data_IF_759855271797
#
_entry.id   IF_759855271797
#
_cell.length_a   1.000
_cell.length_b   1.000
_cell.length_c   1.000
_cell.angle_alpha   90.00
_cell.angle_beta   90.00
_cell.angle_gamma   90.00
#
_symmetry.space_group_name_H-M   'P 1'
#
loop_
_entity.id
_entity.type
_entity.pdbx_description
1 polymer ?
#
# COMPACT_ATOMS: atom_id res chain seq x y z
N UNK A 1 3.10 -11.34 1.43
CA UNK A 1 1.78 -10.32 1.63
C UNK A 1 0.46 -9.54 -0.30
N UNK A 2 2.08 -8.80 -0.41
CA UNK A 2 1.35 -7.81 -1.62
C UNK A 2 0.63 -8.83 -2.34
N UNK A 3 0.27 -10.14 -2.99
CA UNK A 3 -0.48 -10.59 -3.71
C UNK A 3 -2.05 -10.61 -2.60
N UNK A 4 -1.84 -11.12 -2.00
CA UNK A 4 -3.54 -11.21 -1.30
C UNK A 4 -4.16 -9.37 -1.62
N UNK A 5 -3.53 -8.55 -0.88
CA UNK A 5 -3.76 -7.45 -1.11
C UNK A 5 -4.30 -7.17 -2.45
N UNK A 6 -4.10 -7.34 -3.65
CA UNK A 6 -4.70 -7.08 -4.89
C UNK A 6 -5.06 -8.08 -5.24
N UNK A 7 -5.63 -9.12 -4.39
CA UNK A 7 -6.79 -10.26 -5.14
C UNK A 7 -8.06 -10.07 -4.59
N UNK A 8 -8.97 -9.97 -5.82
CA UNK A 8 -10.13 -9.49 -5.67
C UNK A 8 -11.01 -10.02 -4.83
N UNK A 9 -11.46 -11.41 -4.49
CA UNK A 9 -12.24 -11.69 -3.57
C UNK A 9 -11.65 -11.07 -1.58
N UNK A 10 -10.52 -10.82 -1.73
CA UNK A 10 -10.46 -10.63 -0.54
C UNK A 10 -10.39 -8.56 -0.34
N UNK A 11 -10.27 -8.26 -1.95
CA UNK A 11 -10.64 -6.22 -1.65
C UNK A 11 -11.89 -6.33 -1.50
N UNK A 12 -12.93 -7.46 -1.87
CA UNK A 12 -14.37 -7.33 -2.29
C UNK A 12 -14.94 -7.37 -0.85
N UNK A 13 -13.99 -7.83 0.16
CA UNK A 13 -14.80 -8.50 1.39
C UNK A 13 -14.06 -7.46 2.81
N UNK A 14 -12.61 -7.01 2.26
CA UNK A 14 -11.53 -6.07 2.89
C UNK A 14 -12.10 -4.67 2.93
N UNK A 15 -12.97 -4.33 1.69
CA UNK A 15 -12.81 -2.85 1.20
C UNK A 15 -11.18 -2.55 0.57
N UNK A 16 -11.52 -1.73 -0.12
CA UNK A 16 -10.40 -0.86 -1.09
C UNK A 16 -9.63 0.33 -0.45
N UNK A 17 -9.59 0.43 0.81
CA UNK A 17 -9.32 1.66 1.11
C UNK A 17 -8.22 1.57 1.98
N UNK A 18 -7.67 0.73 2.00
CA UNK A 18 -6.12 0.77 3.38
C UNK A 18 -4.93 -0.22 2.93
N UNK A 19 -5.48 -0.52 1.72
CA UNK A 19 -4.14 -1.53 0.88
C UNK A 19 -3.15 -0.78 0.64
N UNK A 20 -2.88 0.64 -0.08
CA UNK A 20 -2.46 1.29 -0.54
C UNK A 20 -1.32 2.01 -0.09
N UNK A 21 -1.03 2.04 1.08
CA UNK A 21 0.27 2.30 2.08
C UNK A 21 0.83 1.67 2.21
N UNK A 22 -0.24 0.16 2.41
CA UNK A 22 1.10 -1.05 2.85
C UNK A 22 1.73 -1.63 1.48
N UNK A 23 1.05 -1.59 0.17
CA UNK A 23 1.56 -1.84 -1.26
C UNK A 23 2.49 -0.81 -1.32
N UNK A 24 1.98 -0.15 -1.42
CA UNK A 24 3.55 1.33 -1.54
C UNK A 24 5.10 1.20 -0.62
N UNK A 25 4.92 0.46 0.42
CA UNK A 25 6.11 0.65 1.21
C UNK A 25 6.96 -0.90 0.63
N UNK A 26 6.29 -1.31 -0.17
CA UNK A 26 6.96 -2.90 -0.57
C UNK A 26 7.70 -2.52 -2.16
N UNK A 27 7.39 -1.26 -2.60
CA UNK A 27 8.03 -1.08 -3.72
C UNK A 27 9.76 -0.69 -3.61
N UNK A 28 9.95 -0.27 -2.52
CA UNK A 28 11.36 -0.18 -2.44
C UNK A 28 11.68 -1.83 -1.53
N UNK A 29 11.22 -2.66 -1.48
CA UNK A 29 11.36 -4.39 -1.21
C UNK A 29 12.79 -4.91 -1.95
N UNK A 30 13.90 -5.51 -0.82
CA UNK A 30 15.19 -5.96 -1.47
C UNK A 30 14.99 -6.86 -2.21
N UNK A 31 13.41 -7.49 -2.37
CA UNK A 31 13.36 -8.70 -3.79
C UNK A 31 12.45 -8.04 -4.71
N UNK A 32 12.98 -7.86 -6.36
CA UNK A 32 12.88 -7.97 -7.02
C UNK A 32 11.31 -8.14 -7.56
N UNK A 33 11.46 -9.48 -7.51
CA UNK A 33 10.01 -10.40 -7.02
C UNK A 33 8.44 -9.79 -6.17
N UNK A 34 8.93 -9.04 -5.23
CA UNK A 34 8.33 -8.31 -4.02
C UNK A 34 7.40 -6.97 -4.76
N UNK A 35 8.58 -6.29 -5.38
CA UNK A 35 8.15 -4.90 -5.85
C UNK A 35 7.58 -5.34 -7.22
N UNK A 36 7.96 -5.95 -8.24
CA UNK A 36 6.85 -6.37 -8.90
C UNK A 36 5.39 -6.49 -8.87
N UNK A 37 5.46 -7.51 -7.50
CA UNK A 37 4.40 -7.48 -7.17
C UNK A 37 2.92 -6.71 -6.61
N UNK A 38 3.76 -6.03 -5.70
CA UNK A 38 3.66 -4.63 -5.06
C UNK A 38 3.06 -3.48 -5.79
N UNK A 39 3.42 -3.43 -6.96
CA UNK A 39 3.07 -2.82 -8.04
C UNK A 39 1.82 -3.08 -9.07
N UNK A 40 2.23 -4.92 -9.25
CA UNK A 40 0.64 -4.97 -9.60
C UNK A 40 -0.42 -5.43 -9.05
N UNK A 41 -0.28 -5.22 -7.41
CA UNK A 41 -1.70 -5.28 -7.06
C UNK A 41 -1.74 -4.05 -6.34
N UNK A 42 -1.17 -2.87 -6.36
CA UNK A 42 -1.36 -1.54 -6.25
C UNK A 42 -2.21 -1.32 -7.51
N UNK A 43 -1.98 -1.51 -8.77
CA UNK A 43 -2.33 -0.96 -10.14
C UNK A 43 -3.55 -1.30 -10.26
N UNK A 44 -4.36 -2.40 -9.08
CA UNK A 44 -5.71 -2.72 -8.92
C UNK A 44 -6.79 -1.98 -7.99
N UNK A 45 -6.13 -1.32 -7.01
CA UNK A 45 -6.77 -0.58 -6.63
C UNK A 45 -7.15 1.09 -7.15
N UNK A 46 -8.12 1.73 -6.20
CA UNK A 46 -9.16 2.43 -7.56
C UNK A 46 -7.82 3.37 -7.74
N UNK A 47 -7.96 4.41 -8.42
CA UNK A 47 -6.77 5.61 -8.83
C UNK A 47 -5.45 5.51 -8.95
N UNK A 48 -5.14 3.91 -9.41
CA UNK A 48 -3.58 3.35 -9.37
C UNK A 48 -3.37 2.65 -10.95
N UNK A 49 -4.37 2.89 -11.32
CA UNK A 49 -4.61 2.23 -12.83
C UNK A 49 -3.07 2.06 -13.79
N UNK A 50 -2.75 3.45 -13.64
CA UNK A 50 -1.63 3.44 -13.94
C UNK A 50 -0.71 4.20 -13.86
N UNK A 51 -0.63 3.49 -12.02
CA UNK A 51 0.42 3.85 -11.52
C UNK A 51 2.03 3.89 -12.23
N UNK A 52 3.05 5.11 -12.60
CA UNK A 52 3.91 4.80 -13.12
C UNK A 52 4.97 4.59 -12.32
N UNK A 53 5.75 2.93 -12.54
CA UNK A 53 6.97 2.28 -11.47
C UNK A 53 7.38 1.41 -12.25
N UNK A 54 8.50 2.13 -12.28
CA UNK A 54 9.96 0.74 -12.86
C UNK A 54 10.29 0.41 -11.59
N UNK A 55 10.18 -1.09 -11.40
CA UNK A 55 11.22 -1.65 -10.15
C UNK A 55 12.32 -2.16 -10.48
N UNK A 56 12.76 -2.11 -11.62
CA UNK A 56 14.24 -1.84 -12.02
C UNK A 56 15.16 -1.08 -12.27
N UNK A 57 14.59 0.23 -12.16
CA UNK A 57 14.31 1.86 -12.33
C UNK A 57 15.45 2.17 -10.97
N UNK A 58 15.92 3.38 -11.35
CA UNK A 58 17.00 4.25 -10.81
C UNK A 58 16.36 4.39 -8.94
N UNK A 59 17.50 4.03 -8.08
CA UNK A 59 16.71 4.38 -6.80
C UNK A 59 16.22 5.27 -6.42
N UNK A 60 16.45 6.38 -7.15
CA UNK A 60 16.03 7.87 -6.93
C UNK A 60 14.17 7.77 -7.08
N UNK A 61 14.11 7.27 -8.08
CA UNK A 61 12.49 6.76 -8.54
C UNK A 61 12.11 5.76 -7.68
N UNK A 62 12.33 4.93 -7.08
CA UNK A 62 12.27 4.14 -6.39
C UNK A 62 11.69 4.65 -4.83
N UNK A 63 12.68 5.22 -4.56
CA UNK A 63 12.26 6.28 -3.31
C UNK A 63 11.26 7.08 -3.15
N UNK A 64 11.30 7.89 -4.44
CA UNK A 64 10.21 8.91 -4.38
C UNK A 64 8.78 8.28 -4.46
N UNK A 65 8.86 6.40 -5.03
CA UNK A 65 7.23 5.98 -5.69
C UNK A 65 6.29 5.84 -4.15
N UNK A 66 7.09 5.80 -3.00
CA UNK A 66 5.96 5.80 -2.05
C UNK A 66 5.20 6.63 -1.54
N UNK A 67 5.67 8.09 -1.48
CA UNK A 67 5.48 9.36 -1.74
C UNK A 67 4.32 9.64 -2.52
N UNK A 68 4.50 9.38 -3.55
CA UNK A 68 3.75 9.21 -5.09
C UNK A 68 2.18 8.93 -4.60
N UNK A 69 2.61 7.44 -4.20
CA UNK A 69 1.69 6.45 -3.94
C UNK A 69 0.43 6.70 -2.71
N UNK A 70 1.32 7.61 -1.57
CA UNK A 70 0.65 7.93 -0.42
C UNK A 70 -0.24 9.13 -0.85
N UNK A 71 0.54 10.02 -1.97
CA UNK A 71 -0.44 11.03 -2.40
C UNK A 71 -1.83 10.70 -3.16
N UNK A 72 -1.48 9.96 -3.77
CA UNK A 72 -2.68 9.79 -4.70
C UNK A 72 -3.54 8.82 -3.70
N UNK A 73 -3.32 8.04 -2.69
CA UNK A 73 -4.12 7.37 -2.15
C UNK A 73 -5.14 8.30 -1.17
N UNK A 74 -4.51 9.25 -0.38
CA UNK A 74 -5.04 10.81 0.33
C UNK A 74 -6.03 11.32 -0.51
N UNK A 75 -5.54 11.78 -1.20
CA UNK A 75 -6.80 12.59 -2.52
C UNK A 75 -7.44 11.38 -3.34
N UNK A 76 -7.42 10.12 -3.51
CA UNK A 76 -8.72 9.08 -3.19
C UNK A 76 -9.80 9.30 -2.27
N UNK A 77 -9.13 9.53 -0.97
CA UNK A 77 -9.89 9.00 0.45
C UNK A 77 -10.75 10.45 0.31
N UNK A 78 -10.11 11.57 0.45
CA UNK A 78 -10.61 12.84 0.09
C UNK A 78 -12.29 13.40 -0.89
N UNK A 79 -11.99 12.19 -1.75
CA UNK A 79 -13.22 12.11 -2.92
C UNK A 79 -14.06 11.07 -3.08
N UNK A 80 -13.57 10.33 -1.36
CA UNK A 80 -14.56 9.34 -1.07
C UNK A 80 -15.51 9.97 -0.16
N UNK A 81 -14.84 10.56 0.47
CA UNK A 81 -15.60 11.44 1.55
C UNK A 81 -16.63 12.55 1.05
N UNK A 82 -16.24 12.72 0.22
CA UNK A 82 -17.25 13.84 -0.52
C UNK A 82 -18.46 12.97 -1.11
N UNK A 83 -18.69 11.75 -1.25
CA UNK A 83 -19.49 10.65 -2.20
C UNK A 83 -19.93 9.86 -1.34
N UNK A 84 -19.61 9.11 -0.66
CA UNK A 84 -20.18 7.97 0.63
C UNK A 84 -21.25 7.98 1.01
N UNK A 85 -22.12 7.28 1.44
CA UNK A 85 -22.99 7.21 2.62
C UNK A 85 -22.71 5.92 3.92
N UNK A 86 -22.54 6.40 5.20
CA UNK A 86 -21.26 6.27 6.23
C UNK A 86 -21.38 4.89 6.34
N UNK A 87 -21.63 3.61 5.94
CA UNK A 87 -21.50 2.20 5.69
C UNK A 87 -19.60 1.53 4.57
N UNK A 88 -19.43 2.94 4.17
CA UNK A 88 -18.36 2.58 3.58
C UNK A 88 -16.66 2.68 4.08
N UNK A 89 -17.01 3.25 5.54
CA UNK A 89 -15.99 3.71 6.27
C UNK A 89 -15.62 2.23 7.13
N UNK A 90 -14.22 2.11 7.18
CA UNK A 90 -13.42 1.24 7.83
C UNK A 90 -14.19 1.29 9.65
N UNK A 91 -14.93 0.69 10.35
CA UNK A 91 -14.91 0.45 11.45
C UNK A 91 -13.82 1.14 12.12
N UNK A 92 -14.44 2.28 13.37
CA UNK A 92 -13.46 3.48 13.62
C UNK A 92 -12.14 2.21 14.57
N UNK A 93 -12.82 1.15 15.38
CA UNK A 93 -11.36 0.40 15.70
C UNK A 93 -10.88 -0.44 15.02
N UNK A 94 -11.08 -0.38 13.44
CA UNK A 94 -10.25 -0.81 12.39
C UNK A 94 -8.89 -0.16 12.09
N UNK A 95 -9.80 1.26 11.88
CA UNK A 95 -8.55 2.23 11.45
C UNK A 95 -7.64 2.31 12.63
N UNK A 96 -7.29 2.20 13.90
CA UNK A 96 -6.12 1.79 14.89
C UNK A 96 -5.70 0.87 14.73
N UNK A 97 -6.41 -0.21 13.86
CA UNK A 97 -5.85 -1.63 14.10
C UNK A 97 -4.50 -1.33 12.76
N UNK A 98 -4.75 -0.77 12.01
CA UNK A 98 -4.01 -0.57 10.17
C UNK A 98 -3.16 0.68 10.56
N UNK A 99 -2.25 1.29 11.54
CA UNK A 99 -2.06 2.44 11.44
C UNK A 99 -2.30 3.63 10.94
N UNK A 100 -3.66 3.67 10.81
CA UNK A 100 -3.99 5.06 10.05
C UNK A 100 -4.60 5.52 11.74
N UNK A 101 -4.53 7.24 11.48
CA UNK A 101 -4.40 7.78 12.26
C UNK A 101 -6.42 8.28 11.63
N UNK A 102 -7.26 8.87 12.53
CA UNK A 102 -8.59 9.07 12.62
C UNK A 102 -8.88 10.13 11.32
N UNK A 103 -7.66 10.53 10.84
CA UNK A 103 -7.77 11.34 9.78
C UNK A 103 -7.76 10.36 8.55
N UNK A 104 -7.63 9.36 8.78
CA UNK A 104 -7.43 8.72 7.20
C UNK A 104 -5.60 8.73 6.49
N UNK A 105 -4.81 9.16 7.85
CA UNK A 105 -3.06 9.14 7.41
C UNK A 105 -2.35 7.99 7.96
N UNK A 106 -1.35 7.45 7.11
CA UNK A 106 -0.80 6.61 7.50
C UNK A 106 0.57 6.83 9.04
N UNK A 107 -0.04 6.04 9.95
CA UNK A 107 0.85 6.75 11.11
C UNK A 107 2.53 5.74 10.69
N UNK A 108 2.85 7.23 10.02
CA UNK A 108 4.41 6.91 9.69
C UNK A 108 5.55 6.80 10.97
N UNK A 109 5.77 7.13 11.60
CA UNK A 109 6.23 6.77 12.79
C UNK A 109 6.28 5.43 13.04
N UNK A 110 5.12 4.77 13.20
CA UNK A 110 5.14 3.52 14.16
C UNK A 110 5.02 2.46 12.79
N UNK A 111 4.80 3.20 11.49
CA UNK A 111 5.06 1.87 10.02
C UNK A 111 6.39 1.72 9.92
N UNK A 112 7.18 2.93 10.20
CA UNK A 112 8.35 2.76 10.15
C UNK A 112 9.36 2.10 10.93
N UNK A 113 8.81 2.17 12.16
CA UNK A 113 9.29 1.36 13.36
C UNK A 113 9.08 -0.32 13.30
N UNK A 114 7.45 -0.35 12.71
CA UNK A 114 7.24 -1.68 12.88
C UNK A 114 7.93 -2.74 11.31
N UNK A 115 8.28 -1.57 10.18
CA UNK A 115 8.98 -2.38 8.77
C UNK A 115 10.19 -2.63 9.48
N UNK A 116 11.04 -2.22 10.31
CA UNK A 116 12.54 -2.10 11.14
C UNK A 116 12.62 -3.63 11.60
N UNK A 117 11.56 -4.08 11.78
CA UNK A 117 11.55 -5.42 12.75
C UNK A 117 11.29 -6.80 11.80
N UNK A 118 11.22 -6.29 10.49
CA UNK A 118 11.15 -7.39 9.57
C UNK A 118 12.40 -7.75 9.20
N UNK A 119 12.18 -9.26 9.68
CA UNK A 119 13.26 -10.21 9.12
C UNK A 119 13.56 -10.32 7.17
N UNK A 120 14.68 -9.39 6.89
CA UNK A 120 15.07 -9.34 5.49
C UNK A 120 16.40 -9.87 5.19
N UNK A 121 16.51 -11.42 5.98
CA UNK A 121 17.63 -12.14 6.05
C UNK A 121 17.44 -12.96 4.22
N UNK A 122 18.55 -12.56 3.62
CA UNK A 122 18.61 -13.02 1.90
C UNK A 122 18.63 -14.56 1.83
N UNK A 123 17.79 -14.53 1.00
CA UNK A 123 17.25 -15.98 0.52
C UNK A 123 17.64 -16.01 -1.34
N UNK A 124 18.58 -17.06 -1.21
CA UNK A 124 19.27 -17.29 -2.04
C UNK A 124 18.45 -18.41 -2.86
N UNK A 125 17.89 -17.97 -4.22
CA UNK A 125 17.15 -19.15 -5.30
C UNK A 125 18.25 -20.09 -6.13
N UNK A 126 18.07 -21.11 -6.03
CA UNK A 126 18.61 -22.30 -7.13
C UNK A 126 17.96 -22.30 -8.43
N UNK A 127 18.64 -21.41 -9.32
CA UNK A 127 17.85 -22.00 -10.70
C UNK A 127 18.09 -23.77 -11.27
#
# INVERSE_FOLDING_TARGET
AAWHLGWEPAVEISGNHWQAPYLAALLDDPYLAVRFMARRSLRKLPGFNDFPFDFLGPKAEIDGAFDRALHIWRNGLASRNASETPGDKAPPEFVERLLLSPEGTLDRALFDRLKTERDDKPVSLAE
#
